data_IF_146991255859
#
_entry.id   IF_146991255859
#
_cell.length_a   1.000
_cell.length_b   1.000
_cell.length_c   1.000
_cell.angle_alpha   90.00
_cell.angle_beta   90.00
_cell.angle_gamma   90.00
#
_symmetry.space_group_name_H-M   'P 1'
#
loop_
_entity.id
_entity.type
_entity.pdbx_description
1 polymer ?
#
# COMPACT_ATOMS: atom_id res chain seq x y z
N UNK A 1 8.87 -1.67 -1.84
CA UNK A 1 7.62 -1.93 -1.63
C UNK A 1 7.68 -3.79 -0.66
N UNK A 2 6.59 -4.10 0.01
CA UNK A 2 6.44 -4.71 0.13
C UNK A 2 6.16 -6.56 0.06
N UNK A 3 6.93 -6.95 -0.02
CA UNK A 3 7.02 -8.90 -0.79
C UNK A 3 5.04 -9.19 -0.59
N UNK A 4 5.03 -8.85 0.67
CA UNK A 4 3.40 -9.17 1.16
C UNK A 4 1.99 -8.60 -0.03
N UNK A 5 2.58 -7.68 -0.37
CA UNK A 5 1.41 -6.86 -0.99
C UNK A 5 1.99 -6.94 -2.53
N UNK A 6 3.29 -7.25 -2.92
CA UNK A 6 3.42 -8.25 -4.19
C UNK A 6 2.70 -9.24 -4.47
N UNK A 7 2.99 -10.32 -3.99
CA UNK A 7 2.44 -11.38 -3.69
C UNK A 7 0.84 -11.54 -3.70
N UNK A 8 0.24 -10.80 -3.05
CA UNK A 8 -1.18 -10.47 -3.03
C UNK A 8 -1.72 -9.96 -4.42
N UNK A 9 -0.93 -8.79 -5.05
CA UNK A 9 -0.82 -8.52 -6.66
C UNK A 9 -1.21 -10.03 -7.35
N UNK A 10 0.33 -10.64 -7.30
CA UNK A 10 0.53 -11.45 -8.33
C UNK A 10 -0.61 -12.69 -8.11
N UNK A 11 -0.79 -12.94 -7.09
CA UNK A 11 -2.28 -14.25 -6.53
C UNK A 11 -3.76 -13.42 -6.96
N UNK A 12 -3.63 -11.90 -7.39
CA UNK A 12 -4.96 -11.45 -8.03
C UNK A 12 -5.01 -11.31 -9.43
N UNK A 13 -3.83 -11.40 -9.99
CA UNK A 13 -3.54 -11.33 -11.26
C UNK A 13 -3.79 -12.87 -11.86
N UNK A 14 -3.80 -13.75 -11.38
CA UNK A 14 -3.81 -15.38 -11.36
C UNK A 14 -5.35 -15.39 -12.37
N UNK A 15 -6.37 -14.57 -11.59
CA UNK A 15 -7.85 -14.65 -11.75
C UNK A 15 -7.93 -14.61 -13.59
N UNK A 16 -7.17 -13.73 -14.34
CA UNK A 16 -7.65 -13.77 -15.67
C UNK A 16 -6.28 -14.61 -16.39
N UNK A 17 -7.06 -15.10 -17.74
CA UNK A 17 -6.55 -16.39 -18.17
C UNK A 17 -5.55 -16.14 -19.15
N UNK A 18 -5.16 -14.75 -19.54
CA UNK A 18 -4.49 -14.27 -20.65
C UNK A 18 -3.10 -13.84 -20.25
N UNK A 19 -1.97 -14.67 -20.07
CA UNK A 19 -0.74 -14.16 -19.63
C UNK A 19 -0.92 -11.92 -19.97
N UNK A 20 -1.17 -11.59 -21.36
CA UNK A 20 -1.69 -10.22 -21.50
C UNK A 20 -2.18 -9.52 -20.56
N UNK A 21 -3.59 -9.99 -20.05
CA UNK A 21 -4.82 -9.50 -19.00
C UNK A 21 -3.57 -9.20 -17.60
N UNK A 22 -2.90 -10.60 -17.45
CA UNK A 22 -2.42 -10.44 -15.78
C UNK A 22 -1.16 -9.40 -15.99
N UNK A 23 -0.50 -9.09 -17.23
CA UNK A 23 0.32 -8.32 -17.54
C UNK A 23 0.39 -6.87 -17.30
N UNK A 24 -1.41 -6.61 -17.93
CA UNK A 24 -1.64 -5.48 -18.49
C UNK A 24 -2.30 -5.11 -16.41
N UNK A 25 -3.07 -5.71 -15.50
CA UNK A 25 -3.10 -5.75 -14.09
C UNK A 25 -2.04 -5.30 -13.62
N UNK A 26 -0.84 -6.03 -13.55
CA UNK A 26 0.40 -6.04 -12.79
C UNK A 26 0.86 -4.72 -13.03
N UNK A 27 1.13 -4.15 -14.18
CA UNK A 27 1.34 -2.61 -14.85
C UNK A 27 0.46 -1.32 -13.99
N UNK A 28 -0.56 -1.53 -14.26
CA UNK A 28 -1.84 -0.57 -13.66
C UNK A 28 -1.32 -0.55 -12.07
N UNK A 29 -1.12 -2.01 -11.41
CA UNK A 29 -0.57 -1.94 -10.43
C UNK A 29 0.27 -1.19 -9.66
N UNK A 30 1.56 -1.75 -10.47
CA UNK A 30 2.70 -0.94 -10.50
C UNK A 30 2.93 0.83 -10.59
N UNK A 31 1.65 0.81 -11.36
CA UNK A 31 1.59 2.53 -11.64
C UNK A 31 0.63 3.36 -10.58
N UNK A 32 -0.14 2.64 -9.97
CA UNK A 32 -1.41 3.34 -9.07
C UNK A 32 -0.32 3.20 -7.31
N UNK A 33 0.57 2.11 -7.22
CA UNK A 33 1.23 1.73 -5.60
C UNK A 33 2.27 3.45 -6.05
N UNK A 34 2.79 3.28 -6.95
CA UNK A 34 3.65 4.29 -6.96
C UNK A 34 3.55 5.67 -7.28
N UNK A 35 1.97 5.92 -7.67
CA UNK A 35 1.26 7.13 -8.09
C UNK A 35 2.25 7.91 -9.31
N UNK A 36 2.33 6.81 -10.38
CA UNK A 36 3.03 7.00 -11.82
C UNK A 36 2.13 7.61 -12.69
N UNK A 37 2.52 8.55 -13.78
CA UNK A 37 1.44 8.62 -15.01
C UNK A 37 1.39 7.63 -15.33
N UNK A 38 -0.35 7.28 -15.61
CA UNK A 38 -0.66 5.68 -16.67
C UNK A 38 -0.31 5.52 -17.90
N UNK A 39 0.39 4.63 -18.05
CA UNK A 39 0.77 4.63 -19.58
C UNK A 39 0.08 3.36 -20.41
N UNK A 40 -1.21 2.64 -19.27
CA UNK A 40 -2.18 1.90 -20.01
C UNK A 40 -3.63 2.27 -20.03
N UNK A 41 -4.60 1.63 -20.54
CA UNK A 41 -6.14 1.80 -20.56
C UNK A 41 -6.56 0.50 -20.41
N UNK A 42 -8.03 0.42 -20.31
CA UNK A 42 -8.87 -0.66 -20.06
C UNK A 42 -9.02 -1.00 -18.59
N UNK A 43 -10.27 -2.09 -18.29
CA UNK A 43 -10.83 -2.41 -17.46
C UNK A 43 -9.77 -3.05 -16.39
N UNK A 44 -8.84 -4.40 -16.54
CA UNK A 44 -8.39 -4.57 -16.39
C UNK A 44 -6.86 -3.84 -15.79
N UNK A 45 -6.37 -2.82 -16.65
CA UNK A 45 -5.23 -2.43 -16.21
C UNK A 45 -6.34 -1.45 -14.97
N UNK A 46 -6.92 -0.58 -15.00
CA UNK A 46 -7.41 0.53 -14.18
C UNK A 46 -8.03 -0.04 -12.81
N UNK A 47 -8.62 -1.00 -12.66
CA UNK A 47 -8.56 -2.63 -11.65
C UNK A 47 -7.20 -2.43 -11.06
N UNK A 48 -6.15 -2.68 -12.06
CA UNK A 48 -4.63 -2.57 -11.04
C UNK A 48 -4.44 -1.82 -10.28
N UNK A 49 -4.54 -0.26 -10.93
CA UNK A 49 -4.45 1.12 -10.88
C UNK A 49 -5.02 1.22 -9.12
N UNK A 50 -6.33 1.06 -9.42
CA UNK A 50 -7.12 1.27 -8.22
C UNK A 50 -6.82 0.67 -6.88
N UNK A 51 -6.08 -0.76 -7.45
CA UNK A 51 -5.67 -1.66 -6.19
C UNK A 51 -4.26 -1.33 -5.56
N UNK A 52 -3.54 -1.07 -6.33
CA UNK A 52 -2.15 -0.46 -6.45
C UNK A 52 -2.34 0.85 -5.42
N UNK A 53 -3.30 1.87 -5.92
CA UNK A 53 -2.89 3.27 -5.13
C UNK A 53 -3.88 2.45 -3.94
N UNK A 54 -4.87 1.79 -3.33
CA UNK A 54 -5.59 1.21 -2.25
C UNK A 54 -4.20 1.01 -1.23
N UNK A 55 -2.97 0.00 -1.92
CA UNK A 55 -2.48 -0.67 -0.78
C UNK A 55 -1.62 0.19 -0.76
N UNK A 56 -1.13 1.25 -1.03
CA UNK A 56 -0.06 2.58 -0.78
C UNK A 56 -1.28 3.49 0.20
N UNK A 57 -2.37 3.46 0.13
CA UNK A 57 -3.13 4.21 0.89
C UNK A 57 -2.70 3.93 2.30
N UNK A 58 -3.02 2.14 2.50
CA UNK A 58 -3.13 1.39 3.86
C UNK A 58 -2.03 1.70 4.70
N UNK A 59 -0.32 0.93 3.20
CA UNK A 59 0.61 1.03 3.59
C UNK A 59 0.94 2.86 4.49
N UNK A 60 0.59 3.64 3.91
CA UNK A 60 0.90 4.98 4.77
C UNK A 60 0.53 5.50 6.07
N UNK A 61 -1.19 4.92 6.06
CA UNK A 61 -2.27 5.11 7.47
C UNK A 61 -1.58 4.15 8.31
N UNK A 62 -1.07 3.03 8.26
CA UNK A 62 -0.42 2.11 8.75
C UNK A 62 0.54 2.23 9.59
N UNK A 63 1.30 3.39 8.66
CA UNK A 63 2.85 4.03 8.87
C UNK A 63 2.62 5.35 9.93
N UNK A 64 1.31 6.00 9.86
CA UNK A 64 0.74 6.80 10.80
C UNK A 64 0.66 6.43 11.98
N UNK A 65 -0.40 5.48 11.97
CA UNK A 65 -0.89 5.30 13.23
C UNK A 65 -0.04 4.69 13.94
N UNK A 66 1.20 3.94 13.36
CA UNK A 66 2.68 3.78 14.12
C UNK A 66 3.21 4.65 14.74
N UNK A 67 3.36 5.61 13.81
CA UNK A 67 4.23 6.99 14.58
C UNK A 67 3.23 7.96 15.75
N UNK A 68 1.97 7.82 15.55
CA UNK A 68 1.52 8.25 16.74
C UNK A 68 1.19 7.88 17.49
N UNK A 69 1.58 6.15 17.75
CA UNK A 69 1.19 5.58 19.07
C UNK A 69 2.43 5.53 19.81
N UNK A 70 3.46 5.76 19.00
CA UNK A 70 5.59 6.12 19.47
C UNK A 70 5.32 7.48 20.43
N UNK A 71 4.61 8.43 19.47
CA UNK A 71 4.73 10.02 19.93
C UNK A 71 3.63 10.02 21.57
N UNK A 72 3.04 8.85 21.40
CA UNK A 72 1.52 9.01 22.82
C UNK A 72 2.64 8.15 24.05
N UNK A 73 3.02 7.09 23.42
CA UNK A 73 4.03 6.37 24.50
C UNK A 73 5.24 7.63 25.03
N UNK A 74 6.03 8.29 23.71
CA UNK A 74 6.93 8.94 24.97
C UNK A 74 6.59 10.26 25.51
N UNK A 75 5.40 10.68 25.06
CA UNK A 75 4.55 12.04 25.96
C UNK A 75 4.28 10.94 27.26
N UNK A 76 3.77 10.01 27.12
CA UNK A 76 2.89 9.40 28.48
C UNK A 76 4.65 9.10 29.63
N UNK A 77 5.88 8.53 29.00
CA UNK A 77 6.76 8.17 29.53
C UNK A 77 7.69 9.55 30.13
N UNK A 78 7.73 10.47 29.43
CA UNK A 78 8.25 11.95 30.06
C UNK A 78 7.60 12.61 30.77
N UNK A 79 5.79 12.82 31.30
CA UNK A 79 5.24 12.88 32.11
C UNK A 79 5.21 12.28 33.16
N UNK A 80 5.29 10.52 33.45
CA UNK A 80 5.45 9.72 34.54
C UNK A 80 6.96 10.28 35.00
N UNK A 81 8.28 10.39 34.26
CA UNK A 81 9.46 10.71 35.18
C UNK A 81 9.53 12.25 35.64
N UNK A 82 8.82 13.01 34.96
CA UNK A 82 8.89 14.40 36.03
C UNK A 82 7.92 14.66 37.19
N UNK A 83 6.71 13.39 37.53
CA UNK A 83 6.18 12.89 38.26
C UNK A 83 6.58 12.27 39.44
N UNK A 84 7.58 12.20 39.66
CA UNK A 84 8.86 11.10 40.41
C UNK A 84 9.97 11.43 40.80
N UNK A 85 9.86 12.65 40.26
CA UNK A 85 11.09 13.98 41.74
C UNK A 85 10.09 14.70 42.47
#
# INVERSE_FOLDING_TARGET
MNEKIIKKAEGLSLQYDSEKDRITFLTGFVEGFKHLKGTGSGEIYETGKAYGAREFHEMTSRRDDRAFRKAMKQKYNHTNQERIK
#
